data_IF_367764716190
#
_entry.id   IF_367764716190
#
_cell.length_a   1.000
_cell.length_b   1.000
_cell.length_c   1.000
_cell.angle_alpha   90.00
_cell.angle_beta   90.00
_cell.angle_gamma   90.00
#
_symmetry.space_group_name_H-M   'P 1'
#
loop_
_entity.id
_entity.type
_entity.pdbx_description
1 polymer ?
#
# COMPACT_ATOMS: atom_id res chain seq x y z
N UNK A 1 -0.06 8.66 2.40
CA UNK A 1 0.68 7.32 2.90
C UNK A 1 2.07 7.64 2.16
N UNK A 2 2.94 7.58 3.02
CA UNK A 2 4.80 8.14 2.22
C UNK A 2 4.69 6.49 1.79
N UNK A 3 5.12 5.92 1.01
CA UNK A 3 5.59 4.75 0.71
C UNK A 3 7.14 4.12 0.93
N UNK A 4 8.23 5.66 0.78
CA UNK A 4 9.25 5.34 1.03
C UNK A 4 9.58 6.69 1.63
N UNK A 5 10.38 6.92 2.74
CA UNK A 5 11.00 7.71 3.20
C UNK A 5 12.42 8.11 2.26
N UNK A 6 12.79 8.83 1.67
CA UNK A 6 13.94 9.24 0.66
C UNK A 6 15.19 9.53 2.03
N UNK A 7 16.33 8.61 2.11
CA UNK A 7 17.36 9.38 3.58
C UNK A 7 18.72 9.54 2.15
N UNK A 8 19.52 9.69 3.21
CA UNK A 8 20.93 10.21 2.59
C UNK A 8 21.77 9.50 1.90
N UNK A 9 21.60 8.07 2.05
CA UNK A 9 22.07 7.01 1.26
C UNK A 9 21.09 6.62 0.10
N UNK A 10 20.22 6.86 0.60
CA UNK A 10 18.56 6.37 -1.29
C UNK A 10 19.81 7.03 -2.85
N UNK A 11 19.56 6.25 -3.38
CA UNK A 11 20.25 6.06 -4.83
C UNK A 11 18.95 7.03 -5.30
N UNK A 12 19.70 7.82 -6.03
CA UNK A 12 18.50 8.68 -6.88
C UNK A 12 19.25 7.93 -8.65
N UNK A 13 17.76 7.81 -9.92
CA UNK A 13 18.18 7.59 -10.48
C UNK A 13 19.43 7.82 -11.71
N UNK A 14 20.40 8.72 -11.35
CA UNK A 14 21.62 8.89 -11.97
C UNK A 14 22.57 8.15 -11.30
N UNK A 15 22.24 6.89 -10.37
CA UNK A 15 23.50 6.10 -9.20
C UNK A 15 23.67 6.95 -8.21
N UNK A 16 23.75 8.43 -7.98
CA UNK A 16 24.49 9.53 -7.11
C UNK A 16 23.57 9.18 -5.83
N UNK A 17 23.68 9.39 -4.50
CA UNK A 17 23.22 9.49 -3.56
C UNK A 17 22.07 11.01 -2.80
N UNK A 18 21.18 10.74 -2.12
CA UNK A 18 20.49 12.00 -2.06
C UNK A 18 21.40 13.16 -1.63
N UNK A 19 22.30 12.71 -0.84
CA UNK A 19 23.28 13.58 0.13
C UNK A 19 24.18 14.60 -0.75
N UNK A 20 24.06 13.55 -2.17
CA UNK A 20 25.26 14.32 -3.41
C UNK A 20 24.72 15.24 -4.11
N UNK A 21 23.18 15.35 -3.88
CA UNK A 21 22.05 16.55 -4.02
C UNK A 21 21.76 17.92 -3.54
N UNK A 22 21.89 19.13 -4.35
CA UNK A 22 21.75 20.40 -3.81
C UNK A 22 20.27 20.06 -2.64
N UNK A 23 20.68 19.96 -1.45
CA UNK A 23 19.73 19.66 -0.34
C UNK A 23 19.87 20.99 0.15
N UNK A 24 21.17 21.61 0.50
CA UNK A 24 21.27 23.19 0.80
C UNK A 24 20.72 24.29 0.38
N UNK A 25 19.12 24.84 0.67
CA UNK A 25 19.09 26.26 -0.13
C UNK A 25 19.51 27.07 1.49
N UNK A 26 20.00 28.19 0.79
CA UNK A 26 19.71 29.63 1.47
C UNK A 26 18.27 30.23 1.74
N UNK A 27 17.42 30.09 0.97
CA UNK A 27 16.46 30.45 0.63
C UNK A 27 15.77 29.41 -0.36
N UNK A 28 14.20 28.96 0.43
CA UNK A 28 13.85 28.05 -0.24
C UNK A 28 13.05 28.36 -1.03
N UNK A 29 13.45 27.78 -2.40
CA UNK A 29 12.03 28.63 -3.65
C UNK A 29 10.90 28.28 -3.25
N UNK A 30 9.87 29.07 -3.80
CA UNK A 30 8.75 29.33 -3.51
C UNK A 30 8.12 28.72 -4.75
N UNK A 31 8.69 28.08 -5.91
CA UNK A 31 7.72 27.79 -6.95
C UNK A 31 8.27 26.46 -6.68
N UNK A 32 7.12 25.39 -7.02
CA UNK A 32 7.32 23.91 -7.18
C UNK A 32 6.78 23.29 -8.34
N UNK A 33 7.68 22.25 -8.57
CA UNK A 33 8.57 21.16 -7.61
C UNK A 33 9.90 21.94 -7.45
N UNK A 34 10.85 21.25 -6.17
CA UNK A 34 11.72 22.08 -5.47
C UNK A 34 12.77 20.78 -6.61
N UNK A 35 13.56 21.72 -7.25
CA UNK A 35 14.75 21.08 -7.74
C UNK A 35 15.73 20.40 -7.12
N UNK A 36 15.92 19.73 -7.07
CA UNK A 36 17.25 19.07 -6.57
C UNK A 36 18.35 18.32 -7.11
N UNK A 37 19.33 19.35 -7.54
CA UNK A 37 20.14 19.01 -8.86
C UNK A 37 21.79 18.42 -8.26
N UNK A 38 21.67 17.40 -9.15
CA UNK A 38 23.56 16.68 -8.49
C UNK A 38 24.45 17.51 -8.49
N UNK A 39 25.92 17.57 -7.55
CA UNK A 39 26.40 18.18 -7.31
C UNK A 39 27.80 17.50 -7.96
N UNK A 40 27.56 15.81 -8.41
CA UNK A 40 28.34 15.29 -8.35
C UNK A 40 29.32 15.84 -9.98
N UNK A 41 30.33 16.14 -10.40
CA UNK A 41 31.17 16.55 -11.43
C UNK A 41 30.51 15.68 -12.83
N UNK A 42 29.92 16.36 -13.63
CA UNK A 42 29.86 15.93 -15.06
C UNK A 42 28.34 15.27 -15.08
N UNK A 43 27.70 14.93 -14.24
CA UNK A 43 26.18 14.67 -14.09
C UNK A 43 25.26 15.78 -14.30
N UNK A 44 24.50 15.05 -15.50
CA UNK A 44 23.32 16.16 -15.79
C UNK A 44 21.87 15.54 -15.16
N UNK A 45 22.18 15.54 -14.29
CA UNK A 45 20.83 15.17 -13.37
C UNK A 45 20.12 16.84 -13.04
N UNK A 46 18.70 16.68 -13.35
CA UNK A 46 17.99 17.84 -13.14
C UNK A 46 17.48 17.68 -11.42
N UNK A 47 16.93 17.02 -10.90
CA UNK A 47 16.66 16.88 -10.37
C UNK A 47 16.99 15.26 -9.66
N UNK A 48 16.69 15.23 -7.92
CA UNK A 48 16.87 14.13 -7.51
C UNK A 48 15.61 13.24 -7.76
N UNK A 49 15.94 11.84 -8.58
CA UNK A 49 14.34 10.97 -8.87
C UNK A 49 15.23 9.61 -8.38
N UNK A 50 14.03 9.39 -7.21
CA UNK A 50 13.91 7.70 -6.82
C UNK A 50 13.37 6.39 -7.53
N UNK A 51 13.90 5.52 -6.98
CA UNK A 51 14.49 4.83 -8.27
C UNK A 51 13.97 3.11 -7.14
N UNK A 52 12.44 3.13 -6.91
CA UNK A 52 12.62 1.77 -6.10
C UNK A 52 13.59 0.46 -6.17
N UNK A 53 14.18 -0.47 -5.38
CA UNK A 53 14.76 -1.34 -5.51
C UNK A 53 14.19 -2.68 -4.46
N UNK A 54 14.34 -3.87 -5.31
CA UNK A 54 13.75 -5.07 -4.83
C UNK A 54 14.74 -5.87 -4.03
N UNK A 55 14.67 -4.97 -2.69
CA UNK A 55 16.35 -5.61 -1.59
C UNK A 55 17.21 -5.17 -1.66
N UNK A 56 18.26 -5.56 -2.88
CA UNK A 56 19.44 -5.28 -2.88
C UNK A 56 19.81 -5.24 -4.47
N UNK A 57 18.82 -5.88 -5.54
CA UNK A 57 18.46 -5.91 -6.61
C UNK A 57 17.91 -4.64 -7.09
N UNK A 58 18.74 -3.82 -8.61
CA UNK A 58 17.77 -2.76 -9.31
C UNK A 58 16.65 -3.14 -9.90
N UNK A 59 15.91 -2.57 -9.99
CA UNK A 59 14.37 -3.38 -11.08
C UNK A 59 15.14 -2.37 -12.23
N UNK A 60 14.00 -3.41 -13.31
CA UNK A 60 14.15 -3.82 -14.84
C UNK A 60 13.22 -2.48 -15.32
N UNK A 61 13.77 -2.08 -16.45
CA UNK A 61 12.73 -0.88 -17.27
C UNK A 61 11.99 -2.33 -18.20
N UNK A 62 10.99 -2.24 -18.65
CA UNK A 62 10.34 -2.95 -20.05
C UNK A 62 10.89 -3.64 -20.72
N UNK A 63 12.04 -2.20 -21.05
CA UNK A 63 13.28 -2.73 -22.11
C UNK A 63 14.29 -3.60 -21.15
N UNK A 64 14.27 -4.88 -20.43
CA UNK A 64 14.94 -5.25 -19.33
C UNK A 64 16.45 -5.51 -18.92
N UNK A 65 16.47 -3.59 -19.32
CA UNK A 65 17.75 -3.09 -18.58
C UNK A 65 17.54 -2.34 -17.11
N UNK A 66 18.59 -2.00 -16.71
CA UNK A 66 18.77 -1.68 -15.21
C UNK A 66 18.40 0.17 -15.35
N UNK A 67 17.95 0.97 -14.34
CA UNK A 67 18.20 1.79 -14.27
C UNK A 67 19.40 2.86 -14.66
N UNK A 68 20.37 2.38 -14.31
CA UNK A 68 21.61 2.61 -14.65
C UNK A 68 21.92 2.66 -16.00
N UNK A 69 21.16 2.18 -17.05
CA UNK A 69 21.64 1.88 -18.28
C UNK A 69 20.86 3.00 -19.20
N UNK A 70 20.23 3.64 -18.35
CA UNK A 70 19.51 4.80 -19.04
C UNK A 70 20.16 6.57 -18.63
N UNK A 71 19.43 7.20 -19.51
CA UNK A 71 20.10 8.23 -19.53
C UNK A 71 19.46 9.17 -18.18
N UNK A 72 20.03 10.37 -17.34
CA UNK A 72 19.74 10.64 -16.24
C UNK A 72 18.98 12.10 -16.19
N UNK A 73 18.04 12.01 -17.09
CA UNK A 73 17.59 13.13 -17.32
C UNK A 73 16.11 12.60 -18.23
N UNK A 74 15.33 13.30 -17.69
CA UNK A 74 13.93 12.56 -18.17
C UNK A 74 13.91 12.86 -20.10
N UNK A 75 12.93 12.14 -20.84
CA UNK A 75 12.23 10.90 -20.20
C UNK A 75 13.00 9.46 -20.04
N UNK A 76 14.28 9.32 -19.64
CA UNK A 76 14.96 8.53 -18.68
C UNK A 76 15.34 7.47 -20.25
N UNK A 77 15.60 8.05 -21.04
CA UNK A 77 15.87 6.85 -22.21
C UNK A 77 17.26 5.80 -21.74
N UNK A 78 17.17 4.41 -22.49
CA UNK A 78 17.85 3.45 -22.57
C UNK A 78 18.81 3.80 -23.62
N UNK A 79 20.51 3.87 -22.93
CA UNK A 79 21.83 4.05 -23.94
C UNK A 79 22.17 2.53 -24.76
N UNK A 80 21.76 1.25 -24.34
CA UNK A 80 21.91 0.21 -24.47
C UNK A 80 21.44 0.47 -26.15
N UNK A 81 22.94 -0.58 -26.70
CA UNK A 81 22.96 -0.25 -28.67
C UNK A 81 21.89 -1.70 -28.88
N UNK A 82 20.75 -1.23 -29.54
CA UNK A 82 19.38 -2.01 -30.01
C UNK A 82 18.44 -1.93 -29.30
N UNK A 83 18.71 -0.84 -28.38
CA UNK A 83 17.50 -0.95 -27.28
C UNK A 83 16.70 0.56 -28.08
N UNK A 84 15.52 0.29 -29.43
CA UNK A 84 15.07 1.24 -29.51
C UNK A 84 13.27 1.23 -29.26
N UNK A 85 12.92 0.12 -28.91
CA UNK A 85 11.38 0.00 -28.10
C UNK A 85 11.17 1.29 -26.89
N UNK A 86 12.65 1.44 -26.25
CA UNK A 86 12.58 2.33 -24.85
C UNK A 86 12.10 3.80 -24.73
N UNK A 87 11.04 4.53 -24.90
CA UNK A 87 10.69 5.49 -24.92
C UNK A 87 10.61 6.31 -23.32
N UNK A 88 11.05 5.98 -22.65
CA UNK A 88 11.93 6.08 -20.83
C UNK A 88 11.56 4.56 -20.01
N UNK A 89 11.86 4.86 -18.90
CA UNK A 89 12.25 4.38 -17.96
C UNK A 89 10.68 3.83 -17.28
N UNK A 90 10.27 2.78 -17.46
CA UNK A 90 9.05 1.89 -16.86
C UNK A 90 9.26 0.84 -16.30
N UNK A 91 9.02 0.57 -15.20
CA UNK A 91 9.38 -0.95 -14.58
C UNK A 91 7.86 -1.31 -14.05
N UNK A 92 7.61 -2.80 -14.13
CA UNK A 92 6.60 -3.28 -13.69
C UNK A 92 6.52 -4.31 -12.04
N UNK A 93 7.19 -2.98 -11.35
CA UNK A 93 7.24 -3.10 -10.38
C UNK A 93 6.22 -2.67 -9.40
N UNK A 94 6.06 -3.59 -8.53
CA UNK A 94 4.81 -3.29 -7.49
C UNK A 94 5.43 -3.01 -6.12
N UNK A 95 5.36 -1.90 -5.78
CA UNK A 95 5.87 -1.37 -4.10
C UNK A 95 4.98 -2.42 -3.13
N UNK A 96 5.49 -2.53 -2.19
CA UNK A 96 5.01 -2.86 -0.84
C UNK A 96 3.54 -2.64 -0.95
N UNK A 97 2.96 -0.84 -0.52
CA UNK A 97 1.58 -0.49 -0.95
C UNK A 97 0.71 -1.49 -1.58
N UNK A 98 1.27 -2.23 -2.73
CA UNK A 98 0.37 -2.87 -3.64
C UNK A 98 0.32 -2.25 -4.85
N UNK A 99 0.80 -1.24 -4.91
CA UNK A 99 0.96 0.11 -6.92
C UNK A 99 1.22 -0.10 -6.89
N UNK A 100 1.76 -0.08 -8.66
CA UNK A 100 2.73 -0.31 -9.59
C UNK A 100 3.60 1.14 -9.39
N UNK A 101 5.11 0.96 -10.05
CA UNK A 101 5.83 2.23 -9.33
C UNK A 101 5.48 3.61 -10.29
N UNK A 102 4.57 2.99 -11.29
CA UNK A 102 3.94 4.53 -12.27
C UNK A 102 3.10 5.21 -11.71
N UNK A 103 1.99 4.85 -10.50
CA UNK A 103 1.31 5.66 -9.93
C UNK A 103 1.85 6.23 -8.30
N UNK A 104 3.46 6.06 -8.82
CA UNK A 104 3.79 6.97 -7.27
C UNK A 104 4.64 8.04 -7.55
N UNK A 105 4.44 9.33 -7.34
CA UNK A 105 4.79 10.56 -7.35
C UNK A 105 5.68 11.07 -6.11
N UNK A 106 7.16 11.44 -6.70
CA UNK A 106 7.59 12.09 -5.84
C UNK A 106 7.58 13.49 -5.22
N UNK A 107 7.54 13.68 -4.04
CA UNK A 107 7.34 14.66 -3.34
C UNK A 107 8.26 15.48 -2.67
N UNK A 108 8.83 16.27 -3.05
CA UNK A 108 9.70 17.10 -2.76
C UNK A 108 9.45 18.71 -1.90
N UNK A 109 9.30 18.73 -0.29
CA UNK A 109 8.41 19.19 0.48
C UNK A 109 9.37 20.04 1.73
N UNK A 110 9.17 21.81 2.15
CA UNK A 110 9.41 21.76 3.23
C UNK A 110 9.04 21.37 4.89
N UNK A 111 9.52 21.56 5.79
CA UNK A 111 8.87 20.92 7.20
C UNK A 111 7.99 21.24 7.49
N UNK A 112 7.73 22.71 7.33
CA UNK A 112 6.30 23.37 7.60
C UNK A 112 4.77 23.04 6.83
N UNK A 113 5.28 22.70 5.35
CA UNK A 113 4.49 21.79 4.50
C UNK A 113 4.21 20.31 4.55
N UNK A 114 4.88 19.54 5.33
CA UNK A 114 5.00 18.43 5.73
C UNK A 114 4.05 18.43 7.45
N UNK A 115 4.16 19.13 8.43
CA UNK A 115 3.27 19.48 9.14
C UNK A 115 2.11 19.79 8.40
N UNK A 116 1.69 20.84 7.83
CA UNK A 116 0.33 21.33 7.29
C UNK A 116 0.05 19.36 6.53
N UNK A 117 0.16 19.11 6.11
CA UNK A 117 0.25 17.43 5.75
C UNK A 117 -0.43 16.61 6.89
N UNK A 118 -0.09 17.42 8.00
CA UNK A 118 0.33 16.25 8.97
C UNK A 118 0.94 14.94 9.29
N UNK A 119 1.67 14.94 8.95
CA UNK A 119 2.79 14.02 8.50
C UNK A 119 3.88 14.10 10.14
N UNK A 120 4.80 13.59 10.56
CA UNK A 120 5.53 13.92 11.66
C UNK A 120 6.90 14.15 11.31
N UNK A 121 7.01 15.37 12.03
CA UNK A 121 8.66 15.50 11.60
C UNK A 121 9.26 15.14 12.68
N UNK A 122 10.78 14.71 12.14
CA UNK A 122 11.84 14.65 13.29
C UNK A 122 12.81 15.49 13.33
N UNK A 123 13.66 15.17 14.69
CA UNK A 123 14.10 16.06 15.49
C UNK A 123 14.95 17.09 14.66
N UNK A 124 15.27 18.20 14.75
CA UNK A 124 16.46 19.00 13.81
C UNK A 124 17.38 18.24 13.90
N UNK A 125 18.07 17.93 12.89
CA UNK A 125 19.22 17.51 12.82
C UNK A 125 20.49 18.29 12.21
N UNK A 126 21.66 18.56 12.50
CA UNK A 126 22.51 19.46 11.70
C UNK A 126 22.90 18.99 10.53
N UNK A 127 22.58 17.70 10.17
CA UNK A 127 23.05 17.56 8.74
C UNK A 127 21.42 17.75 7.65
N UNK A 128 21.43 18.31 7.18
CA UNK A 128 20.45 18.69 6.31
C UNK A 128 19.91 17.85 5.35
N UNK A 129 20.97 17.18 5.00
CA UNK A 129 20.35 15.34 3.99
C UNK A 129 20.17 14.54 4.53
N UNK A 130 19.32 14.60 5.56
CA UNK A 130 18.49 13.68 6.18
C UNK A 130 17.47 13.22 5.69
N UNK A 131 16.74 14.25 4.60
CA UNK A 131 15.72 14.12 3.60
C UNK A 131 14.28 13.41 4.60
N UNK A 132 13.79 12.56 4.39
CA UNK A 132 12.07 12.50 5.06
C UNK A 132 12.51 11.46 6.16
N UNK A 133 14.00 10.74 6.96
CA UNK A 133 14.42 10.24 8.07
C UNK A 133 13.82 10.99 8.93
N UNK A 134 12.59 10.85 10.15
CA UNK A 134 12.32 11.24 11.26
C UNK A 134 12.80 10.44 12.71
N UNK A 135 13.01 8.81 12.16
CA UNK A 135 13.49 7.72 13.06
C UNK A 135 13.94 6.40 12.87
N UNK A 136 13.49 5.78 13.53
CA UNK A 136 14.09 4.46 13.16
C UNK A 136 12.86 3.53 11.95
N UNK A 137 11.08 4.00 12.63
CA UNK A 137 10.10 3.33 11.81
C UNK A 137 10.65 4.17 10.71
N UNK A 138 11.14 5.16 10.33
CA UNK A 138 11.41 6.02 8.61
C UNK A 138 12.01 4.87 7.60
N UNK A 139 12.79 4.17 8.01
CA UNK A 139 13.46 3.28 7.57
C UNK A 139 12.93 1.88 7.26
N UNK A 140 11.64 1.50 7.70
CA UNK A 140 10.84 0.86 7.12
C UNK A 140 9.62 1.19 5.53
N UNK A 141 9.40 0.29 5.17
CA UNK A 141 8.62 1.08 3.67
C UNK A 141 7.45 1.47 4.29
N UNK A 142 6.70 2.45 3.87
CA UNK A 142 5.35 3.04 4.32
C UNK A 142 4.36 1.97 4.66
N UNK A 143 4.03 1.17 4.08
CA UNK A 143 2.68 -0.02 4.34
C UNK A 143 3.41 -0.99 5.56
N UNK A 144 4.38 -1.00 6.55
CA UNK A 144 4.87 -1.61 7.36
C UNK A 144 4.79 -0.40 8.65
N UNK A 145 4.91 0.63 8.81
CA UNK A 145 4.82 1.99 9.53
C UNK A 145 3.71 1.82 9.88
N UNK A 146 3.71 1.95 11.20
CA UNK A 146 2.59 2.53 12.13
C UNK A 146 2.48 4.01 12.71
N UNK A 147 3.38 4.57 12.14
CA UNK A 147 3.33 6.10 12.25
C UNK A 147 2.64 6.88 11.47
N UNK A 148 1.85 8.25 11.29
CA UNK A 148 1.50 8.63 10.58
C UNK A 148 1.40 8.84 9.35
N UNK A 149 3.17 8.65 9.04
CA UNK A 149 3.20 8.94 7.43
C UNK A 149 2.84 7.31 6.92
N UNK A 150 3.06 6.04 7.43
CA UNK A 150 2.69 5.05 7.53
C UNK A 150 1.16 4.62 6.65
N UNK A 151 0.65 3.47 6.96
CA UNK A 151 -0.64 2.96 6.21
C UNK A 151 -1.02 2.84 7.86
N UNK A 152 -0.23 2.56 9.13
CA UNK A 152 -0.61 3.03 10.44
C UNK A 152 -1.55 1.38 10.70
N UNK A 153 -1.99 1.35 11.86
CA UNK A 153 -2.50 0.21 12.44
C UNK A 153 -4.18 -0.18 11.52
N UNK A 154 -4.17 -1.18 10.96
CA UNK A 154 -5.90 -1.62 10.56
C UNK A 154 -6.87 -0.91 11.35
N UNK A 155 -8.04 -0.11 11.45
CA UNK A 155 -8.68 -0.02 12.14
C UNK A 155 -9.30 -1.11 13.24
N UNK A 156 -9.36 -1.04 13.83
CA UNK A 156 -10.21 -2.37 15.03
C UNK A 156 -11.55 -2.92 14.28
N UNK A 157 -11.94 -2.09 13.49
CA UNK A 157 -13.55 -2.50 12.48
C UNK A 157 -13.05 -3.12 11.40
N UNK A 158 -11.60 -2.74 10.83
CA UNK A 158 -11.54 -3.92 10.38
C UNK A 158 -10.62 -5.34 10.59
N UNK A 159 -9.76 -5.11 12.18
CA UNK A 159 -9.36 -6.38 12.43
C UNK A 159 -10.32 -7.06 13.28
N UNK A 160 -11.51 -6.61 13.33
CA UNK A 160 -12.83 -7.19 13.90
C UNK A 160 -13.53 -8.21 12.90
N UNK A 161 -12.98 -7.37 11.60
CA UNK A 161 -14.03 -8.37 10.64
C UNK A 161 -14.51 -9.87 10.91
N UNK A 162 -15.45 -10.97 10.63
CA UNK A 162 -15.52 -11.88 10.65
C UNK A 162 -14.52 -12.51 9.32
N UNK A 163 -14.06 -13.91 9.10
CA UNK A 163 -12.95 -14.17 8.70
C UNK A 163 -13.74 -15.00 7.24
N UNK A 164 -13.58 -14.26 6.14
CA UNK A 164 -14.34 -15.42 4.86
C UNK A 164 -13.68 -15.68 4.15
N UNK A 165 -13.89 -16.59 2.95
CA UNK A 165 -13.21 -17.36 1.79
C UNK A 165 -12.49 -16.43 1.16
N UNK A 166 -12.38 -15.16 1.18
CA UNK A 166 -11.28 -14.26 0.25
C UNK A 166 -10.29 -13.96 1.57
N UNK A 167 -9.92 -14.08 2.67
CA UNK A 167 -9.18 -13.66 3.33
C UNK A 167 -7.80 -14.71 3.00
N UNK A 168 -6.84 -14.55 3.88
CA UNK A 168 -5.57 -15.38 3.76
C UNK A 168 -5.74 -16.71 4.31
N UNK A 169 -4.73 -17.52 3.41
CA UNK A 169 -4.73 -19.29 3.99
C UNK A 169 -5.00 -19.46 5.56
N UNK A 170 -4.16 -18.86 6.11
CA UNK A 170 -3.97 -19.12 7.47
C UNK A 170 -4.86 -18.45 8.01
N UNK A 171 -6.02 -17.74 8.38
CA UNK A 171 -6.86 -17.32 9.07
C UNK A 171 -7.98 -18.16 8.55
N UNK A 172 -8.05 -18.09 7.40
CA UNK A 172 -9.24 -19.95 6.88
C UNK A 172 -9.00 -20.94 7.86
N UNK A 173 -7.50 -21.42 8.15
CA UNK A 173 -7.48 -22.74 8.75
C UNK A 173 -7.74 -22.31 10.25
N UNK A 174 -7.54 -21.50 10.31
CA UNK A 174 -7.49 -20.80 12.35
C UNK A 174 -8.15 -20.29 12.61
N UNK A 175 -9.72 -20.55 11.85
CA UNK A 175 -11.67 -19.67 12.13
C UNK A 175 -12.08 -19.94 13.18
N UNK A 176 -11.83 -21.70 13.59
CA UNK A 176 -12.77 -22.30 14.35
C UNK A 176 -11.85 -22.09 15.95
N UNK A 177 -10.45 -22.04 15.63
CA UNK A 177 -9.94 -21.85 17.04
C UNK A 177 -9.73 -20.27 17.59
N UNK A 178 -9.87 -19.30 16.23
CA UNK A 178 -10.22 -17.97 16.86
C UNK A 178 -11.60 -17.68 17.56
N UNK A 179 -12.31 -18.04 16.56
CA UNK A 179 -13.69 -18.00 17.34
C UNK A 179 -13.94 -18.84 18.95
N UNK A 180 -13.22 -19.68 18.84
CA UNK A 180 -13.58 -20.27 20.29
C UNK A 180 -12.90 -19.52 21.47
N UNK A 181 -11.90 -18.98 20.74
CA UNK A 181 -11.19 -18.34 21.80
C UNK A 181 -11.64 -16.86 22.15
N UNK A 182 -12.51 -16.35 20.87
CA UNK A 182 -14.01 -14.81 21.15
C UNK A 182 -14.78 -15.43 22.05
N UNK A 183 -15.02 -16.66 21.63
CA UNK A 183 -16.20 -17.11 23.03
C UNK A 183 -15.65 -17.06 24.33
N UNK A 184 -14.95 -17.98 24.54
CA UNK A 184 -14.27 -17.97 25.65
C UNK A 184 -13.63 -16.41 26.31
N UNK A 185 -13.68 -15.49 25.60
CA UNK A 185 -13.02 -14.22 26.02
C UNK A 185 -14.28 -12.94 26.63
N UNK A 186 -15.74 -13.37 25.93
CA UNK A 186 -16.66 -13.11 26.17
C UNK A 186 -17.67 -13.71 27.15
N UNK A 187 -17.14 -14.71 27.25
CA UNK A 187 -17.91 -15.40 28.87
C UNK A 187 -19.47 -15.97 28.36
N UNK A 188 -19.57 -15.36 27.52
CA UNK A 188 -20.81 -16.65 26.46
C UNK A 188 -21.04 -17.69 26.55
N UNK A 189 -21.33 -18.73 27.74
CA UNK A 189 -21.44 -19.72 27.26
C UNK A 189 -22.21 -20.38 26.55
N UNK A 190 -21.92 -21.87 26.05
CA UNK A 190 -22.96 -22.29 24.80
C UNK A 190 -24.22 -22.22 25.69
N UNK A 191 -25.33 -21.15 24.69
CA UNK A 191 -26.53 -20.60 25.06
C UNK A 191 -27.39 -20.22 24.30
N UNK A 192 -27.61 -20.89 23.14
CA UNK A 192 -28.80 -21.32 22.26
C UNK A 192 -28.32 -21.60 20.81
N UNK A 193 -28.71 -22.17 19.90
CA UNK A 193 -29.03 -22.84 18.77
C UNK A 193 -28.79 -21.89 17.63
N UNK A 194 -29.56 -20.36 17.79
CA UNK A 194 -29.59 -19.12 17.00
C UNK A 194 -28.41 -18.23 17.10
N UNK A 195 -27.17 -18.44 17.88
CA UNK A 195 -26.20 -17.50 17.25
C UNK A 195 -25.45 -18.22 16.93
N UNK A 196 -24.89 -17.03 15.48
CA UNK A 196 -24.66 -17.58 14.28
C UNK A 196 -23.73 -18.45 14.05
N UNK A 197 -23.95 -19.57 14.42
CA UNK A 197 -23.29 -20.72 14.08
C UNK A 197 -23.36 -21.64 12.65
N UNK A 198 -24.26 -20.74 11.86
CA UNK A 198 -24.27 -21.59 10.40
C UNK A 198 -24.06 -20.45 9.30
N UNK A 199 -23.42 -20.03 9.47
CA UNK A 199 -23.01 -19.39 8.70
C UNK A 199 -21.25 -19.68 7.92
N UNK A 200 -20.07 -20.06 8.89
CA UNK A 200 -18.63 -20.40 8.49
C UNK A 200 -19.08 -22.11 8.41
N UNK A 201 -20.53 -22.74 8.97
CA UNK A 201 -20.28 -23.82 8.67
C UNK A 201 -21.01 -24.28 7.44
N UNK A 202 -21.75 -23.03 6.82
CA UNK A 202 -22.67 -23.19 5.25
C UNK A 202 -21.58 -22.84 4.28
N UNK A 203 -20.35 -21.66 4.70
CA UNK A 203 -19.43 -21.59 3.97
C UNK A 203 -18.16 -23.08 3.74
N UNK A 204 -18.08 -23.44 5.07
CA UNK A 204 -16.88 -24.74 4.58
C UNK A 204 -17.73 -25.69 3.53
N UNK A 205 -19.26 -25.89 3.81
CA UNK A 205 -19.69 -26.88 3.51
C UNK A 205 -19.80 -26.61 1.54
N UNK A 206 -20.01 -25.40 1.65
CA UNK A 206 -19.95 -24.68 0.55
C UNK A 206 -18.60 -25.01 -0.81
N UNK A 207 -17.48 -24.56 0.25
CA UNK A 207 -16.02 -25.34 -0.63
C UNK A 207 -15.83 -27.31 -0.40
N UNK A 208 -16.63 -27.76 0.40
CA UNK A 208 -16.45 -29.20 -0.19
C UNK A 208 -17.02 -29.38 -0.95
N UNK A 209 -16.38 -30.41 -1.86
CA UNK A 209 -17.10 -31.26 -3.40
C UNK A 209 -17.77 -31.79 -2.79
N UNK A 210 -19.33 -31.81 -3.74
CA UNK A 210 -20.03 -32.82 -3.07
C UNK A 210 -20.09 -34.36 -3.65
N UNK A 211 -20.05 -35.67 -3.19
CA UNK A 211 -20.52 -36.43 -3.70
C UNK A 211 -20.86 -36.78 -5.14
N UNK A 212 -20.01 -37.01 -6.05
CA UNK A 212 -20.39 -37.28 -7.38
C UNK A 212 -20.40 -35.80 -8.70
N UNK A 213 -20.16 -34.73 -7.62
CA UNK A 213 -20.09 -33.19 -8.42
C UNK A 213 -19.02 -33.15 -9.47
N UNK A 214 -19.21 -33.02 -11.05
CA UNK A 214 -18.29 -32.53 -11.94
C UNK A 214 -17.25 -32.01 -11.91
N UNK A 215 -15.95 -31.70 -11.98
CA UNK A 215 -15.32 -30.60 -12.00
C UNK A 215 -15.72 -29.45 -11.89
N UNK A 216 -16.28 -28.78 -13.60
CA UNK A 216 -16.85 -27.78 -14.22
C UNK A 216 -18.08 -27.36 -13.22
N UNK A 217 -18.82 -28.27 -13.13
CA UNK A 217 -19.78 -27.98 -11.92
C UNK A 217 -19.31 -27.31 -10.57
N UNK A 218 -18.37 -27.40 -9.55
CA UNK A 218 -18.04 -27.21 -8.62
C UNK A 218 -17.84 -25.93 -8.73
N UNK A 219 -16.45 -25.46 -9.96
CA UNK A 219 -16.20 -23.96 -10.09
C UNK A 219 -17.33 -23.57 -10.67
N UNK A 220 -18.06 -23.46 -11.37
CA UNK A 220 -19.16 -22.67 -11.68
C UNK A 220 -20.20 -22.48 -10.29
N UNK A 221 -20.19 -23.31 -9.44
CA UNK A 221 -21.32 -23.40 -8.26
C UNK A 221 -20.49 -22.00 -7.27
N UNK A 222 -19.32 -22.22 -7.30
CA UNK A 222 -18.41 -21.27 -6.60
C UNK A 222 -18.32 -19.99 -7.30
N UNK A 223 -18.44 -19.71 -8.32
CA UNK A 223 -18.38 -18.64 -8.89
C UNK A 223 -19.31 -17.83 -8.74
N UNK A 224 -20.87 -18.78 -8.81
CA UNK A 224 -21.75 -18.05 -8.46
C UNK A 224 -21.91 -17.39 -7.49
N UNK A 225 -21.55 -18.28 -6.03
CA UNK A 225 -21.95 -18.12 -5.03
C UNK A 225 -20.85 -16.67 -4.35
N UNK A 226 -19.52 -16.38 -5.35
CA UNK A 226 -18.81 -15.28 -4.87
C UNK A 226 -19.38 -14.29 -5.62
N UNK A 227 -20.16 -14.41 -6.93
CA UNK A 227 -21.12 -12.93 -7.16
C UNK A 227 -21.92 -12.47 -6.19
N UNK A 228 -22.60 -13.69 -5.71
CA UNK A 228 -24.29 -13.35 -4.87
C UNK A 228 -23.39 -12.95 -3.41
N UNK A 229 -22.47 -12.98 -3.02
CA UNK A 229 -21.94 -12.24 -1.72
C UNK A 229 -21.02 -10.99 -1.84
N UNK A 230 -21.05 -10.47 -3.26
CA UNK A 230 -20.89 -8.47 -3.45
C UNK A 230 -22.80 -8.16 -3.47
N UNK A 231 -22.51 -6.80 -2.54
CA UNK A 231 -23.79 -6.35 -1.94
C UNK A 231 -24.20 -5.89 -3.29
N UNK A 232 -25.79 -6.33 -3.84
CA UNK A 232 -26.37 -5.32 -4.66
C UNK A 232 -26.41 -3.79 -4.87
N UNK A 233 -25.61 -2.98 -4.74
CA UNK A 233 -25.29 -1.60 -5.22
C UNK A 233 -24.10 -1.16 -5.46
N UNK A 234 -23.04 -2.07 -5.75
CA UNK A 234 -21.77 -1.68 -7.08
C UNK A 234 -22.24 -1.82 -8.41
N UNK A 235 -23.22 -0.80 -8.81
CA UNK A 235 -22.91 -0.69 -10.17
C UNK A 235 -22.32 1.19 -10.12
N UNK A 236 -21.98 0.92 -10.70
CA UNK A 236 -21.10 2.32 -10.99
C UNK A 236 -19.70 2.17 -10.10
N UNK A 237 -18.61 1.90 -10.85
CA UNK A 237 -16.94 2.58 -10.27
C UNK A 237 -16.03 1.65 -10.82
N UNK A 238 -15.27 2.03 -11.83
CA UNK A 238 -14.07 1.59 -12.35
C UNK A 238 -13.49 -0.04 -12.22
N UNK A 239 -13.46 -0.50 -13.31
CA UNK A 239 -13.10 -2.50 -12.58
C UNK A 239 -11.45 -2.30 -12.64
N UNK A 240 -10.83 -1.35 -11.21
CA UNK A 240 -9.57 -1.68 -10.96
C UNK A 240 -9.61 -3.29 -9.84
N UNK A 241 -8.67 -4.42 -10.48
CA UNK A 241 -9.07 -5.78 -10.20
C UNK A 241 -9.25 -5.91 -8.60
N UNK A 242 -10.11 -6.14 -7.97
CA UNK A 242 -9.90 -6.53 -6.76
C UNK A 242 -9.38 -7.79 -6.58
N UNK A 243 -7.67 -7.52 -5.79
CA UNK A 243 -7.12 -8.29 -5.44
C UNK A 243 -7.47 -9.59 -4.42
N UNK A 244 -6.92 -10.67 -4.71
CA UNK A 244 -7.61 -11.60 -3.56
C UNK A 244 -7.13 -11.46 -2.10
N UNK A 245 -8.30 -11.05 -1.54
CA UNK A 245 -7.42 -10.58 -0.01
C UNK A 245 -7.72 -8.99 0.12
N UNK A 246 -8.23 -8.46 -0.54
CA UNK A 246 -8.65 -6.68 -0.60
C UNK A 246 -9.80 -6.41 0.29
N UNK A 247 -10.00 -6.91 1.42
CA UNK A 247 -10.82 -6.12 3.01
C UNK A 247 -11.25 -5.10 2.71
N UNK A 248 -12.58 -4.48 1.96
CA UNK A 248 -12.81 -2.65 1.88
C UNK A 248 -13.56 -2.10 3.10
N UNK A 249 -13.01 -1.39 3.34
CA UNK A 249 -13.01 -0.30 4.53
C UNK A 249 -14.49 -0.40 4.70
N UNK A 250 -15.11 -0.75 5.44
CA UNK A 250 -16.40 0.24 6.04
C UNK A 250 -16.88 1.23 6.43
N UNK A 251 -17.14 2.21 5.52
CA UNK A 251 -17.52 3.59 5.55
C UNK A 251 -18.27 3.49 6.64
N UNK A 252 -18.43 4.36 7.82
CA UNK A 252 -19.22 4.58 8.76
C UNK A 252 -20.13 5.08 8.85
N UNK A 253 -21.16 4.56 8.34
CA UNK A 253 -22.82 5.74 8.02
C UNK A 253 -22.78 6.49 9.64
N UNK A 254 -23.15 8.05 9.08
CA UNK A 254 -23.40 8.72 10.62
C UNK A 254 -25.07 8.14 10.55
N UNK A 255 -24.98 8.32 12.30
CA UNK A 255 -26.12 7.28 13.10
C UNK A 255 -27.15 8.08 13.16
N UNK A 256 -28.01 7.50 12.85
CA UNK A 256 -29.54 8.38 13.03
C UNK A 256 -29.74 8.52 14.14
N UNK A 257 -29.91 9.69 14.83
CA UNK A 257 -30.00 10.24 16.14
C UNK A 257 -31.66 9.92 16.90
N UNK A 258 -31.69 9.07 17.51
CA UNK A 258 -33.40 9.14 18.04
C UNK A 258 -33.38 10.64 19.00
N UNK A 259 -34.30 11.03 18.55
CA UNK A 259 -34.85 12.42 19.87
C UNK A 259 -35.30 11.78 20.67
N UNK A 260 -35.00 12.51 22.01
CA UNK A 260 -35.57 12.13 23.38
C UNK A 260 -37.23 12.97 23.49
N UNK A 261 -38.22 11.78 23.75
CA UNK A 261 -39.32 11.94 23.92
C UNK A 261 -39.65 13.00 24.78
N UNK A 262 -40.44 13.96 24.67
CA UNK A 262 -41.03 15.23 25.67
C UNK A 262 -42.10 15.14 26.32
N UNK A 263 -41.55 15.69 28.44
CA UNK A 263 -42.47 15.56 29.32
C UNK A 263 -43.86 15.91 28.77
N UNK A 264 -44.88 15.05 29.76
CA UNK A 264 -46.15 15.31 30.02
C UNK A 264 -46.06 15.23 31.50
#
# INVERSE_FOLDING_TARGET
>A
MDCKLVGPETPCFCKHRYKQHKTDFEVIPTDRPILLPCKQKGCKCVSYNYVPMNGSQPIRCTCKHTSEEHFEFEPFICKRRGCTKCAGFKSSFTCGCGAPVKEHTMIVETAEEREARGHPLGESTPYAAMGGITGFSSLADGYQRLDPSGKGAPNKGYLEQSITSNDNPFLRANVQAIKAHQMRKEGKGLTNPDDEMFDDITERVSQMRRPGEEDMAYYERRYQERRQVVPSGAQGLDNGALRPGSRKAIEQKPGSGRRPASKK
#
